data_IF_180079054819
#
_entry.id   IF_180079054819
#
_cell.length_a   1.000
_cell.length_b   1.000
_cell.length_c   1.000
_cell.angle_alpha   90.00
_cell.angle_beta   90.00
_cell.angle_gamma   90.00
#
_symmetry.space_group_name_H-M   'P 1'
#
loop_
_entity.id
_entity.type
_entity.pdbx_description
1 polymer ?
#
# COMPACT_ATOMS: atom_id res chain seq x y z
N UNK A 1 -11.80 5.88 11.96
CA UNK A 1 -11.32 4.71 12.42
C UNK A 1 -11.15 3.56 11.64
N UNK A 2 -10.26 2.39 11.50
CA UNK A 2 -9.82 1.26 10.67
C UNK A 2 -9.72 0.21 12.37
N UNK A 3 -10.89 -0.81 11.64
CA UNK A 3 -10.69 -2.09 12.51
C UNK A 3 -9.44 -3.23 11.86
N UNK A 4 -8.53 -3.54 13.15
CA UNK A 4 -7.39 -4.22 12.60
C UNK A 4 -5.92 -3.85 12.58
N UNK A 5 -5.13 -3.45 11.74
CA UNK A 5 -4.12 -2.81 11.53
C UNK A 5 -4.14 -1.95 10.46
N UNK A 6 -2.92 -0.57 10.15
CA UNK A 6 -2.85 0.10 9.62
C UNK A 6 -2.27 -0.88 7.87
N UNK A 7 -1.85 -2.52 7.95
CA UNK A 7 -1.34 -2.70 7.09
C UNK A 7 -2.70 -3.87 6.40
N UNK A 8 -3.58 -4.21 7.27
CA UNK A 8 -4.64 -5.35 6.76
C UNK A 8 -5.98 -4.75 6.87
N UNK A 9 -6.04 -3.79 8.09
CA UNK A 9 -6.77 -3.48 8.47
C UNK A 9 -8.26 -2.89 7.38
N UNK A 10 -9.40 -2.84 7.29
CA UNK A 10 -10.80 -2.27 7.13
C UNK A 10 -10.85 -0.64 7.49
N UNK A 11 -11.65 0.28 6.62
CA UNK A 11 -12.26 1.19 7.42
C UNK A 11 -13.30 0.89 7.85
N UNK A 12 -13.50 1.12 9.39
CA UNK A 12 -14.76 1.41 10.09
C UNK A 12 -15.99 1.69 9.87
N UNK A 13 -16.91 1.61 9.07
CA UNK A 13 -17.63 2.38 8.63
C UNK A 13 -19.72 1.39 8.37
N UNK A 14 -20.50 2.35 9.33
CA UNK A 14 -21.69 1.51 8.94
C UNK A 14 -21.51 0.41 9.92
N UNK A 15 -22.29 -0.58 8.59
CA UNK A 15 -22.53 -2.14 8.50
C UNK A 15 -21.07 -2.70 8.74
N UNK A 16 -19.63 -1.95 8.64
CA UNK A 16 -18.32 -2.79 8.57
C UNK A 16 -17.95 -2.45 9.63
N UNK A 17 -18.56 -1.63 10.74
CA UNK A 17 -18.07 -0.73 12.35
C UNK A 17 -18.07 -1.57 13.48
N UNK A 18 -17.60 -3.06 12.80
CA UNK A 18 -17.13 -4.07 13.83
C UNK A 18 -15.30 -4.60 13.87
N UNK A 19 -15.18 -4.93 15.14
CA UNK A 19 -13.75 -5.55 15.00
C UNK A 19 -14.31 -7.25 14.46
N UNK A 20 -13.23 -7.69 13.46
CA UNK A 20 -13.43 -8.64 12.97
C UNK A 20 -12.53 -10.10 13.40
N UNK A 21 -12.99 -11.45 13.57
CA UNK A 21 -12.96 -12.41 14.57
C UNK A 21 -10.95 -12.29 14.47
N UNK A 22 -10.43 -12.42 13.55
CA UNK A 22 -8.98 -12.28 13.57
C UNK A 22 -8.13 -11.02 13.95
N UNK A 23 -9.06 -10.17 14.09
CA UNK A 23 -8.40 -8.33 13.98
C UNK A 23 -8.09 -8.11 15.43
N UNK A 24 -6.87 -8.01 16.31
CA UNK A 24 -6.61 -8.32 17.40
C UNK A 24 -6.54 -6.29 17.92
N UNK A 25 -6.69 -5.45 17.22
CA UNK A 25 -6.24 -3.84 17.47
C UNK A 25 -7.24 -3.02 16.49
N UNK A 26 -7.58 -2.22 16.98
CA UNK A 26 -8.41 -0.71 16.38
C UNK A 26 -7.26 0.40 16.29
N UNK A 27 -7.33 0.77 14.80
CA UNK A 27 -6.12 2.00 14.50
C UNK A 27 -7.17 3.22 14.20
N UNK A 28 -6.44 4.28 15.07
CA UNK A 28 -7.31 5.99 14.69
C UNK A 28 -6.20 6.20 13.96
N UNK A 29 -6.50 6.91 12.75
CA UNK A 29 -5.84 7.60 12.06
C UNK A 29 -6.45 9.44 11.54
N UNK A 30 -5.69 10.65 11.58
CA UNK A 30 -6.48 11.43 11.36
C UNK A 30 -6.64 11.62 9.81
N UNK A 31 -7.94 12.29 9.70
CA UNK A 31 -8.37 12.03 8.52
C UNK A 31 -7.62 13.28 7.22
N UNK A 32 -7.32 13.19 6.63
CA UNK A 32 -6.74 13.78 5.56
C UNK A 32 -6.32 15.34 5.94
N UNK A 33 -5.50 16.25 6.04
CA UNK A 33 -5.62 17.50 5.79
C UNK A 33 -6.26 17.61 3.77
N UNK A 34 -6.88 19.22 4.01
CA UNK A 34 -6.84 19.64 2.76
C UNK A 34 -5.59 19.51 2.29
N UNK A 35 -6.05 19.83 0.74
CA UNK A 35 -4.29 20.12 -0.15
C UNK A 35 -3.94 21.25 0.17
N UNK A 36 -2.34 21.16 0.52
CA UNK A 36 -2.05 22.74 0.49
C UNK A 36 -1.75 22.84 -0.58
N UNK A 37 -1.94 24.52 -1.65
CA UNK A 37 -1.75 24.69 -2.66
C UNK A 37 0.05 24.79 -2.52
N UNK A 38 1.24 24.54 -3.48
CA UNK A 38 2.44 24.71 -3.64
C UNK A 38 3.06 23.47 -2.78
N UNK A 39 2.80 23.08 -2.45
CA UNK A 39 3.38 21.91 -0.96
C UNK A 39 4.37 21.67 -1.90
N UNK A 40 4.81 20.87 -3.02
CA UNK A 40 6.16 20.57 -3.47
C UNK A 40 7.49 21.35 -3.40
N UNK A 41 6.89 22.83 -2.98
CA UNK A 41 8.05 24.06 -3.22
C UNK A 41 8.52 24.60 -1.07
N UNK A 42 7.77 23.34 -0.52
CA UNK A 42 7.96 23.60 0.47
C UNK A 42 9.02 22.61 0.97
N UNK A 43 9.85 23.10 2.33
CA UNK A 43 10.97 22.52 2.16
C UNK A 43 10.35 20.75 3.14
N UNK A 44 9.35 21.08 3.74
CA UNK A 44 8.55 19.79 4.48
C UNK A 44 8.83 19.27 5.57
N UNK A 45 9.26 20.07 6.72
CA UNK A 45 9.60 19.23 7.73
C UNK A 45 8.84 18.23 8.57
N UNK A 46 7.53 18.60 8.08
CA UNK A 46 6.60 17.54 8.68
C UNK A 46 5.63 16.40 7.98
N UNK A 47 6.43 16.53 6.54
CA UNK A 47 6.13 15.45 5.84
C UNK A 47 6.95 14.00 5.70
N UNK A 48 6.15 13.19 5.36
CA UNK A 48 7.08 11.72 4.92
C UNK A 48 7.18 11.39 3.41
N UNK A 49 8.18 11.04 3.20
CA UNK A 49 8.42 10.94 1.78
C UNK A 49 9.34 9.40 1.80
N UNK A 50 8.78 8.45 1.30
CA UNK A 50 9.77 7.33 1.06
C UNK A 50 10.97 7.74 0.37
N UNK A 51 11.06 8.32 -0.72
CA UNK A 51 12.01 8.46 -1.53
C UNK A 51 13.20 10.05 -0.41
N UNK A 52 12.81 10.30 0.84
CA UNK A 52 13.39 11.47 1.66
C UNK A 52 13.69 12.75 0.89
N UNK A 53 12.65 12.89 0.08
CA UNK A 53 12.40 14.15 -1.02
C UNK A 53 12.38 15.59 -0.18
N UNK A 54 12.36 15.30 1.10
CA UNK A 54 11.69 16.40 2.38
C UNK A 54 12.56 16.37 3.00
N UNK A 55 13.16 17.42 3.81
CA UNK A 55 13.89 17.72 4.77
C UNK A 55 13.15 17.07 6.10
N UNK A 56 12.02 16.86 6.42
CA UNK A 56 11.67 15.94 7.42
C UNK A 56 12.29 14.88 7.59
N UNK A 57 12.93 14.12 6.46
CA UNK A 57 13.67 12.59 6.86
C UNK A 57 15.13 12.75 7.43
N UNK A 58 15.70 14.17 7.17
CA UNK A 58 17.02 14.23 8.27
C UNK A 58 16.82 14.69 9.33
N UNK A 59 15.52 15.11 9.85
CA UNK A 59 15.22 15.63 11.23
C UNK A 59 15.22 14.51 12.52
N UNK A 60 15.01 12.83 11.88
CA UNK A 60 14.49 12.22 12.96
C UNK A 60 12.81 11.87 13.77
N UNK A 61 12.17 13.01 13.13
CA UNK A 61 11.06 13.31 14.06
C UNK A 61 9.81 12.10 13.73
N UNK A 62 9.05 12.04 14.94
CA UNK A 62 7.96 11.02 14.39
C UNK A 62 6.80 11.83 13.97
N UNK A 63 6.39 11.27 12.63
CA UNK A 63 5.53 11.79 11.95
C UNK A 63 4.19 11.36 12.20
N UNK A 64 2.80 12.41 11.56
CA UNK A 64 2.05 11.65 12.16
C UNK A 64 1.80 11.45 10.95
N UNK A 65 0.94 10.11 10.49
CA UNK A 65 0.42 9.21 9.57
C UNK A 65 -1.13 10.23 9.43
N UNK A 66 -1.55 10.16 8.10
CA UNK A 66 -2.51 10.60 7.60
C UNK A 66 -3.94 10.07 7.14
N UNK A 67 -4.94 9.75 6.60
CA UNK A 67 -5.63 8.95 5.55
C UNK A 67 -5.29 9.76 4.47
N UNK A 68 -4.48 10.76 3.81
CA UNK A 68 -4.29 11.39 2.57
C UNK A 68 -3.39 10.17 2.00
N UNK A 69 -3.34 10.21 0.56
CA UNK A 69 -2.81 9.59 -0.39
C UNK A 69 -1.57 10.22 -0.93
N UNK A 70 -1.58 11.44 -0.65
CA UNK A 70 -0.43 12.31 -1.14
C UNK A 70 -0.38 12.19 -2.36
N UNK A 71 -0.80 12.28 -3.46
CA UNK A 71 -0.12 12.15 -5.06
C UNK A 71 -1.65 11.67 -6.10
N UNK A 72 -1.56 11.69 -7.04
CA UNK A 72 -2.37 11.31 -7.71
C UNK A 72 -2.53 9.56 -9.07
N UNK A 73 -3.48 9.26 -9.40
CA UNK A 73 -2.75 7.62 -9.82
C UNK A 73 -1.98 8.11 -11.06
N UNK A 74 -0.77 7.33 -11.06
CA UNK A 74 -0.01 7.58 -12.72
C UNK A 74 0.38 6.04 -13.18
N UNK A 75 1.26 6.00 -14.10
CA UNK A 75 1.83 4.72 -14.43
C UNK A 75 2.78 4.30 -13.23
N UNK A 76 2.99 3.22 -13.07
CA UNK A 76 3.64 2.01 -11.92
C UNK A 76 5.25 2.52 -12.91
N UNK A 77 6.16 2.78 -12.05
CA UNK A 77 7.57 2.80 -12.22
C UNK A 77 8.16 1.69 -11.54
N UNK A 78 8.98 1.16 -12.04
CA UNK A 78 9.73 0.41 -11.42
C UNK A 78 10.96 1.13 -10.56
N UNK A 79 11.28 1.37 -9.58
CA UNK A 79 12.44 2.08 -8.98
C UNK A 79 13.57 1.61 -8.07
N UNK A 80 13.24 -0.07 -7.61
CA UNK A 80 14.15 -1.18 -6.45
C UNK A 80 13.43 -0.64 -5.58
N UNK A 81 12.27 0.16 -5.40
CA UNK A 81 11.41 0.57 -4.07
C UNK A 81 10.41 -0.47 -3.65
N UNK A 82 10.08 -1.05 -4.38
CA UNK A 82 9.09 -2.94 -4.14
C UNK A 82 10.08 -3.88 -3.38
N UNK A 83 11.36 -4.04 -3.82
CA UNK A 83 12.07 -4.97 -3.99
C UNK A 83 12.67 -4.89 -2.37
N UNK A 84 12.73 -3.47 -1.77
CA UNK A 84 13.19 -3.01 -0.70
C UNK A 84 12.20 -3.06 0.79
N UNK A 85 10.84 -3.58 0.20
CA UNK A 85 9.88 -3.57 1.24
C UNK A 85 9.30 -4.83 1.33
N UNK A 86 9.42 -6.04 0.37
CA UNK A 86 8.87 -6.96 -0.36
C UNK A 86 8.95 -7.56 1.14
N UNK A 87 9.00 -8.38 1.85
CA UNK A 87 8.88 -9.32 2.98
C UNK A 87 9.11 -10.74 2.90
N UNK A 88 8.67 -11.20 1.27
CA UNK A 88 9.63 -12.59 1.12
C UNK A 88 10.30 -12.24 0.07
N UNK A 89 11.47 -13.42 -0.25
CA UNK A 89 11.84 -13.74 -1.76
C UNK A 89 11.53 -13.91 -2.84
N UNK A 90 10.71 -12.51 -3.45
CA UNK A 90 10.04 -12.51 -4.35
C UNK A 90 10.31 -11.50 -5.28
N UNK A 91 10.50 -11.58 -6.59
CA UNK A 91 10.49 -10.52 -7.17
C UNK A 91 9.32 -10.08 -7.71
N UNK A 92 9.32 -8.93 -6.70
CA UNK A 92 8.16 -8.03 -6.36
C UNK A 92 7.62 -6.91 -7.43
N UNK A 93 8.60 -6.38 -8.23
CA UNK A 93 8.25 -5.72 -9.52
C UNK A 93 7.76 -6.49 -10.95
N UNK A 94 7.67 -7.44 -11.39
CA UNK A 94 8.01 -8.34 -11.94
C UNK A 94 6.43 -8.94 -11.60
N UNK A 95 6.27 -9.55 -10.51
CA UNK A 95 4.92 -10.38 -9.52
C UNK A 95 4.14 -8.91 -9.81
N UNK A 96 3.94 -7.48 -9.23
CA UNK A 96 2.91 -6.54 -9.14
C UNK A 96 2.57 -6.32 -10.48
N UNK A 97 3.42 -5.84 -11.32
CA UNK A 97 3.17 -6.34 -12.68
C UNK A 97 1.91 -7.23 -13.28
N UNK A 98 2.17 -7.92 -13.38
CA UNK A 98 1.56 -9.38 -13.42
C UNK A 98 -0.08 -9.21 -12.96
N UNK A 99 -0.14 -9.37 -11.52
CA UNK A 99 -1.20 -8.91 -11.03
C UNK A 99 -2.18 -7.79 -10.99
N UNK A 100 -1.01 -6.55 -11.99
CA UNK A 100 -2.38 -5.37 -12.64
C UNK A 100 -2.81 -6.11 -13.82
N UNK A 101 -2.26 -6.36 -14.57
CA UNK A 101 -2.80 -6.85 -15.94
C UNK A 101 -3.36 -7.75 -16.05
N UNK A 102 -3.87 -8.84 -14.90
CA UNK A 102 -4.12 -9.66 -14.55
C UNK A 102 -3.65 -11.36 -15.30
N UNK A 103 -2.36 -11.36 -15.42
CA UNK A 103 -1.56 -12.41 -15.82
C UNK A 103 -1.48 -13.39 -14.77
N UNK A 104 -2.40 -14.42 -14.86
CA UNK A 104 -2.68 -15.47 -13.72
C UNK A 104 -1.62 -16.36 -13.82
N UNK A 105 -0.90 -16.75 -14.84
CA UNK A 105 -0.60 -17.64 -15.15
C UNK A 105 0.75 -17.17 -14.87
N UNK A 106 1.72 -15.65 -14.85
CA UNK A 106 2.89 -15.58 -14.33
C UNK A 106 2.83 -15.25 -13.37
N UNK A 107 1.89 -14.10 -12.75
CA UNK A 107 1.35 -14.69 -10.67
C UNK A 107 1.65 -15.62 -10.22
N UNK A 108 1.11 -16.91 -10.56
CA UNK A 108 1.33 -18.27 -10.02
C UNK A 108 2.39 -18.28 -9.77
N UNK A 109 3.23 -18.24 -11.99
CA UNK A 109 4.56 -18.50 -11.61
C UNK A 109 6.03 -17.97 -10.81
N UNK A 110 5.52 -16.33 -10.54
CA UNK A 110 5.74 -15.43 -9.64
C UNK A 110 5.85 -15.57 -7.93
N UNK A 111 4.73 -16.98 -7.74
CA UNK A 111 3.99 -16.89 -6.15
C UNK A 111 3.41 -16.34 -6.20
N UNK A 112 2.42 -15.68 -6.25
CA UNK A 112 1.42 -15.30 -6.11
C UNK A 112 0.20 -15.76 -4.90
N UNK A 113 0.48 -17.14 -4.92
CA UNK A 113 -0.24 -17.93 -3.85
C UNK A 113 0.43 -17.91 -2.51
N UNK A 114 1.30 -17.44 -2.28
CA UNK A 114 2.37 -17.43 -1.04
C UNK A 114 2.00 -16.03 -0.30
N UNK A 115 1.40 -15.44 -1.13
CA UNK A 115 1.08 -13.90 -0.50
C UNK A 115 -0.16 -13.45 0.26
N UNK A 116 -0.46 -13.12 1.14
CA UNK A 116 -1.38 -12.19 1.58
C UNK A 116 -1.19 -10.63 1.29
N UNK A 117 -2.44 -10.16 1.49
CA UNK A 117 -2.78 -8.85 1.12
C UNK A 117 -2.05 -8.22 1.81
N UNK A 118 -1.65 -8.29 3.54
CA UNK A 118 -1.14 -7.99 4.25
C UNK A 118 0.44 -7.70 3.58
N UNK A 119 0.78 -8.73 3.31
CA UNK A 119 2.50 -8.64 2.36
C UNK A 119 2.52 -7.65 1.63
N UNK A 120 1.66 -6.84 0.65
CA UNK A 120 1.71 -6.45 -0.50
C UNK A 120 1.15 -4.90 0.17
N UNK A 121 0.47 -4.78 1.76
CA UNK A 121 0.69 -3.16 2.04
C UNK A 121 1.86 -2.38 1.85
N UNK A 122 2.83 -2.77 2.39
CA UNK A 122 3.88 -1.67 2.05
C UNK A 122 4.48 -1.70 0.37
N UNK A 123 4.18 -2.36 -0.40
CA UNK A 123 4.34 -2.13 -1.90
C UNK A 123 3.55 -1.07 -2.27
N UNK A 124 2.16 -1.12 -1.67
CA UNK A 124 1.22 0.01 -2.41
C UNK A 124 1.61 1.31 -1.28
N UNK A 125 2.28 1.38 -0.16
CA UNK A 125 2.85 2.45 0.72
C UNK A 125 3.99 3.22 -0.37
N UNK A 126 4.67 2.23 -0.64
CA UNK A 126 5.92 2.87 -1.39
C UNK A 126 5.72 3.55 -3.18
N UNK A 127 4.15 2.59 -3.18
CA UNK A 127 4.08 2.25 -5.14
C UNK A 127 3.72 4.34 -5.12
N UNK A 128 4.80 5.07 -6.50
CA UNK A 128 4.45 6.24 -6.60
C UNK A 128 3.24 5.88 -7.45
N UNK A 129 2.44 5.14 -8.06
CA UNK A 129 1.40 5.07 -9.02
C UNK A 129 0.00 5.31 -8.19
N UNK A 130 0.35 5.07 -6.74
CA UNK A 130 -0.72 4.41 -5.48
C UNK A 130 -1.81 3.54 -6.49
N UNK A 131 -1.64 2.27 -5.97
CA UNK A 131 -2.06 1.30 -6.61
C UNK A 131 -2.01 0.47 -5.52
N UNK A 132 -3.21 -0.03 -5.24
CA UNK A 132 -3.71 -0.87 -4.26
C UNK A 132 -3.38 -2.44 -4.83
N UNK A 133 -2.47 -2.64 -4.49
CA UNK A 133 -1.56 -4.09 -4.64
C UNK A 133 -2.59 -5.02 -3.96
N UNK A 134 -2.78 -4.97 -3.31
CA UNK A 134 -3.82 -5.98 -2.17
C UNK A 134 -4.79 -6.54 -3.18
N UNK A 135 -5.93 -5.18 -3.47
CA UNK A 135 -6.94 -5.41 -4.23
C UNK A 135 -6.83 -6.45 -5.10
N UNK A 136 -5.62 -6.47 -6.25
CA UNK A 136 -4.99 -7.04 -7.50
C UNK A 136 -4.81 -7.96 -6.98
N UNK A 137 -4.16 -8.65 -5.83
CA UNK A 137 -4.22 -10.08 -5.72
C UNK A 137 -5.30 -10.61 -5.30
N UNK A 138 -5.99 -10.01 -4.72
CA UNK A 138 -7.07 -10.78 -4.87
C UNK A 138 -8.19 -11.05 -5.16
N UNK A 139 -8.49 -9.73 -6.50
CA UNK A 139 -8.81 -10.78 -7.48
C UNK A 139 -8.06 -11.60 -8.62
N UNK A 140 -6.58 -11.79 -8.49
CA UNK A 140 -6.25 -12.26 -9.24
C UNK A 140 -6.16 -14.05 -8.78
N UNK A 141 -6.33 -13.96 -6.97
CA UNK A 141 -6.19 -15.33 -6.62
C UNK A 141 -7.82 -15.99 -6.53
N UNK A 142 -8.99 -14.88 -7.16
CA UNK A 142 -10.44 -15.38 -7.25
C UNK A 142 -10.20 -16.01 -8.80
N UNK A 143 -9.75 -15.25 -9.82
CA UNK A 143 -9.70 -15.63 -10.96
C UNK A 143 -9.18 -17.15 -10.86
N UNK A 144 -7.65 -17.17 -10.34
CA UNK A 144 -7.64 -18.57 -10.31
C UNK A 144 -8.20 -19.71 -9.53
N UNK A 145 -8.81 -19.38 -8.66
CA UNK A 145 -9.50 -20.22 -8.56
C UNK A 145 -11.11 -20.42 -8.75
N UNK A 146 -11.43 -19.50 -9.82
CA UNK A 146 -12.78 -20.05 -10.47
C UNK A 146 -12.22 -20.65 -11.97
N UNK A 147 -11.04 -20.20 -12.62
CA UNK A 147 -11.26 -20.55 -13.60
C UNK A 147 -9.29 -21.83 -13.61
N UNK A 148 -8.36 -21.80 -12.78
CA UNK A 148 -7.44 -22.25 -12.66
C UNK A 148 -7.73 -23.89 -12.25
#
# INVERSE_FOLDING_TARGET
>A
VVAGSVLNGHRAVQWAAYLGRYDRQITVLQEGAPRELFSFLRPGFGKFSASRAFAGGLLGKKLHFTTSQNGSPRAMVSTGSFEAVMPLDIQATPLLKALRVRDTDGARELGCLELDEEDLALCSFVCTGKYNYGSHLRRNLHEIEVNG
#
